data_IF_794512398296
#
_entry.id   IF_794512398296
#
_cell.length_a   1.000
_cell.length_b   1.000
_cell.length_c   1.000
_cell.angle_alpha   90.00
_cell.angle_beta   90.00
_cell.angle_gamma   90.00
#
_symmetry.space_group_name_H-M   'P 1'
#
loop_
_entity.id
_entity.type
_entity.pdbx_description
1 polymer ?
#
# COMPACT_ATOMS: atom_id res chain seq x y z
N UNK A 1 5.94 11.16 -24.77
CA UNK A 1 6.15 11.49 -22.94
C UNK A 1 5.36 10.49 -22.27
N UNK A 2 6.43 9.14 -22.04
CA UNK A 2 6.00 7.83 -21.17
C UNK A 2 6.15 8.48 -19.51
N UNK A 3 5.51 8.67 -18.61
CA UNK A 3 5.63 8.78 -17.45
C UNK A 3 5.45 7.76 -16.76
N UNK A 4 5.78 6.46 -16.82
CA UNK A 4 4.94 5.07 -16.10
C UNK A 4 5.84 4.45 -15.13
N UNK A 5 5.24 4.45 -13.67
CA UNK A 5 5.70 3.68 -13.09
C UNK A 5 6.66 3.70 -12.35
N UNK A 6 7.38 4.33 -11.65
CA UNK A 6 8.51 4.29 -10.03
C UNK A 6 8.04 4.79 -9.09
N UNK A 7 7.22 5.33 -9.17
CA UNK A 7 6.50 5.56 -7.63
C UNK A 7 5.50 4.45 -6.81
N UNK A 8 5.38 3.64 -7.11
CA UNK A 8 4.10 2.28 -6.93
C UNK A 8 5.00 1.55 -6.20
N UNK A 9 6.01 0.82 -6.51
CA UNK A 9 6.87 0.05 -5.95
C UNK A 9 7.01 0.20 -4.15
N UNK A 10 7.18 1.43 -4.35
CA UNK A 10 7.99 1.81 -3.44
C UNK A 10 7.07 1.96 -2.22
N UNK A 11 5.64 2.21 -2.22
CA UNK A 11 4.41 2.15 -1.17
C UNK A 11 4.36 1.46 -0.04
N UNK A 12 3.88 -0.08 -0.71
CA UNK A 12 4.28 -1.02 0.18
C UNK A 12 4.95 -1.30 1.23
N UNK A 13 6.43 -0.78 0.17
CA UNK A 13 7.94 -0.99 1.66
C UNK A 13 7.68 0.42 2.34
N UNK A 14 7.39 1.59 2.15
CA UNK A 14 7.39 2.85 2.54
C UNK A 14 5.77 2.52 3.50
N UNK A 15 4.95 1.86 3.77
CA UNK A 15 4.28 1.56 4.96
C UNK A 15 4.40 0.60 5.54
N UNK A 16 5.04 -0.28 5.02
CA UNK A 16 5.60 -1.49 6.28
C UNK A 16 6.65 -0.84 7.00
N UNK A 17 7.25 0.31 6.70
CA UNK A 17 8.68 0.72 7.70
C UNK A 17 8.01 2.03 8.08
N UNK A 18 6.60 2.22 8.00
CA UNK A 18 5.90 3.61 8.96
C UNK A 18 5.99 3.20 10.41
N UNK A 19 6.30 3.44 11.39
CA UNK A 19 5.77 3.39 12.53
C UNK A 19 4.37 3.40 12.77
N UNK A 20 4.08 2.06 13.63
CA UNK A 20 1.76 2.09 14.03
C UNK A 20 1.39 3.44 14.46
N UNK A 21 1.92 4.17 14.87
CA UNK A 21 1.30 5.52 15.44
C UNK A 21 1.19 6.49 14.27
N UNK A 22 2.19 6.62 13.24
CA UNK A 22 2.40 7.36 12.03
C UNK A 22 1.31 7.09 10.90
N UNK A 23 0.68 5.68 10.79
CA UNK A 23 -0.45 5.22 10.08
C UNK A 23 -1.43 5.75 9.68
N UNK A 24 -2.46 6.33 10.88
CA UNK A 24 -3.63 7.34 10.70
C UNK A 24 -2.87 8.56 10.17
N UNK A 25 -1.95 9.34 10.78
CA UNK A 25 -1.53 10.69 10.12
C UNK A 25 -0.87 10.70 8.44
N UNK A 26 -0.67 8.95 8.18
CA UNK A 26 -0.59 8.92 6.68
C UNK A 26 -1.59 8.82 5.90
N UNK A 27 -2.57 7.57 6.74
CA UNK A 27 -4.19 7.94 6.37
C UNK A 27 -4.53 9.26 5.80
N UNK A 28 -4.44 10.17 6.84
CA UNK A 28 -5.17 11.55 6.93
C UNK A 28 -4.32 12.35 5.24
N UNK A 29 -2.83 12.31 6.08
CA UNK A 29 -2.35 13.24 4.61
C UNK A 29 -2.91 12.42 3.04
N UNK A 30 -2.90 11.46 3.03
CA UNK A 30 -3.05 10.35 1.49
C UNK A 30 -4.42 11.02 1.89
N UNK A 31 -5.38 11.04 2.13
CA UNK A 31 -6.76 11.47 2.25
C UNK A 31 -7.06 12.50 1.47
N UNK A 32 -6.66 13.81 1.41
CA UNK A 32 -6.59 15.18 0.81
C UNK A 32 -6.29 14.65 -0.81
N UNK A 33 -5.47 13.61 -1.19
CA UNK A 33 -4.78 13.19 -2.84
C UNK A 33 -5.98 12.18 -3.16
N UNK A 34 -6.27 12.21 -4.49
CA UNK A 34 -6.79 11.10 -4.77
C UNK A 34 -5.90 9.79 -5.13
N UNK A 35 -4.72 9.87 -4.44
CA UNK A 35 -3.49 8.87 -4.22
C UNK A 35 -3.89 7.80 -3.13
N UNK A 36 -4.67 8.45 -2.13
CA UNK A 36 -4.78 6.69 -1.40
C UNK A 36 -5.91 5.87 -1.71
N UNK A 37 -6.63 5.82 -2.36
CA UNK A 37 -7.81 5.29 -3.38
C UNK A 37 -7.01 3.94 -4.52
N UNK A 38 -5.89 4.83 -5.59
CA UNK A 38 -4.88 4.59 -6.13
C UNK A 38 -4.37 3.47 -5.80
N UNK A 39 -3.71 4.05 -4.60
CA UNK A 39 -2.81 3.12 -3.45
C UNK A 39 -3.25 2.20 -3.01
N UNK A 40 -4.49 1.60 -2.95
CA UNK A 40 -5.28 0.65 -2.27
C UNK A 40 -5.68 0.00 -3.29
N UNK A 41 -5.69 0.55 -4.55
CA UNK A 41 -6.13 -0.56 -5.92
C UNK A 41 -5.11 -0.76 -6.43
N UNK A 42 -3.70 -0.58 -6.25
CA UNK A 42 -2.64 -0.78 -7.06
C UNK A 42 -2.16 -2.18 -5.67
N UNK A 43 -1.90 -1.79 -4.43
CA UNK A 43 -1.89 -2.88 -3.67
C UNK A 43 -2.92 -4.11 -3.84
N UNK A 44 -3.99 -4.09 -3.73
CA UNK A 44 -4.84 -4.92 -3.97
C UNK A 44 -4.21 -5.49 -5.12
N UNK A 45 -4.38 -5.03 -6.45
CA UNK A 45 -3.73 -5.59 -7.94
C UNK A 45 -2.23 -6.52 -7.41
N UNK A 46 -1.44 -5.98 -6.74
CA UNK A 46 -0.61 -6.82 -6.46
C UNK A 46 -0.56 -7.74 -5.62
N UNK A 47 -1.54 -7.35 -4.62
CA UNK A 47 -1.70 -8.96 -3.56
C UNK A 47 -2.65 -10.10 -4.53
N UNK A 48 -3.27 -9.99 -5.37
CA UNK A 48 -3.52 -10.57 -6.40
C UNK A 48 -2.95 -11.23 -7.60
N UNK A 49 -2.23 -10.53 -8.15
CA UNK A 49 -2.14 -10.20 -9.44
C UNK A 49 -0.07 -10.63 -9.23
N UNK A 50 0.32 -9.91 -8.58
CA UNK A 50 1.77 -9.93 -8.27
C UNK A 50 2.61 -11.23 -8.06
N UNK A 51 3.77 -11.41 -8.28
CA UNK A 51 4.93 -12.12 -7.61
C UNK A 51 4.45 -12.36 -6.69
N UNK A 52 5.14 -13.61 -6.30
CA UNK A 52 5.19 -14.13 -4.80
C UNK A 52 5.10 -13.23 -3.81
N UNK A 53 6.53 -12.62 -3.81
CA UNK A 53 7.38 -11.47 -2.92
C UNK A 53 6.18 -10.44 -3.11
N UNK A 54 6.08 -10.14 -3.68
CA UNK A 54 4.91 -8.58 -4.18
C UNK A 54 3.71 -8.89 -3.53
N UNK A 55 2.98 -10.17 -3.20
CA UNK A 55 2.05 -10.44 -2.97
C UNK A 55 1.89 -10.17 -1.15
N UNK A 56 3.32 -10.70 -0.69
CA UNK A 56 3.15 -10.71 0.81
C UNK A 56 3.54 -9.42 1.33
N UNK A 57 4.21 -8.86 0.55
CA UNK A 57 4.57 -7.27 0.98
C UNK A 57 3.10 -6.46 0.55
N UNK A 58 2.30 -6.37 -0.01
CA UNK A 58 1.04 -5.81 -0.29
C UNK A 58 -0.15 -6.40 0.80
N UNK A 59 0.05 -7.01 0.43
CA UNK A 59 -1.15 -7.99 2.12
C UNK A 59 -0.53 -7.54 3.40
N UNK A 60 0.94 -7.27 3.70
CA UNK A 60 1.34 -6.73 5.21
C UNK A 60 1.07 -5.40 5.11
N UNK A 61 1.10 -4.46 3.87
CA UNK A 61 0.94 -2.89 3.61
C UNK A 61 -0.78 -3.06 4.11
N UNK A 62 -1.55 -3.46 3.65
CA UNK A 62 -3.04 -3.90 3.53
C UNK A 62 -3.77 -3.72 4.68
N UNK A 63 -2.66 -4.96 5.64
CA UNK A 63 -2.96 -5.33 7.18
C UNK A 63 -2.57 -4.34 7.99
N UNK A 64 -1.35 -2.95 7.43
CA UNK A 64 -1.38 -2.53 8.46
C UNK A 64 -2.28 -1.02 8.70
N UNK A 65 -2.59 -0.94 7.02
CA UNK A 65 -3.44 0.39 6.77
C UNK A 65 -5.19 -0.12 7.28
N UNK A 66 -5.01 -1.28 8.04
CA UNK A 66 -6.78 -1.42 8.49
C UNK A 66 -7.64 -1.71 6.93
N UNK A 67 -6.80 -2.11 5.99
CA UNK A 67 -8.08 -3.35 4.92
C UNK A 67 -8.56 -4.14 4.47
N UNK A 68 -7.54 -4.62 5.16
CA UNK A 68 -7.64 -6.76 5.06
C UNK A 68 -6.93 -6.93 6.51
N UNK A 69 -7.90 -7.67 6.81
CA UNK A 69 -7.74 -8.63 8.16
C UNK A 69 -6.56 -10.03 8.00
N UNK A 70 -5.81 -9.90 9.11
CA UNK A 70 -5.21 -10.65 8.86
C UNK A 70 -5.35 -12.42 9.12
N UNK A 71 -5.94 -13.00 8.39
CA UNK A 71 -6.01 -14.59 8.65
C UNK A 71 -5.14 -15.07 9.87
N UNK A 72 -6.00 -15.39 10.25
CA UNK A 72 -5.09 -16.48 12.06
C UNK A 72 -4.51 -18.01 11.82
#
# INVERSE_FOLDING_TARGET
MQVVNRTTKNVARRVIRLCPNRIPEFINQSRSDRNLSKTIVELNRQMLQGPMRERETAKEALVRLGFVVRDF
#
